data_IF_543316486495
#
_entry.id   IF_543316486495
#
_cell.length_a   1.000
_cell.length_b   1.000
_cell.length_c   1.000
_cell.angle_alpha   90.00
_cell.angle_beta   90.00
_cell.angle_gamma   90.00
#
_symmetry.space_group_name_H-M   'P 1'
#
loop_
_entity.id
_entity.type
_entity.pdbx_description
1 polymer ?
#
# COMPACT_ATOMS: atom_id res chain seq x y z
N UNK A 1 6.77 -4.56 14.33
CA UNK A 1 6.86 -2.83 14.01
C UNK A 1 5.33 -3.16 13.61
N UNK A 2 4.53 -2.05 13.06
CA UNK A 2 3.32 -1.85 12.73
C UNK A 2 3.55 -2.91 11.44
N UNK A 3 1.94 -3.43 11.09
CA UNK A 3 1.77 -4.26 9.89
C UNK A 3 0.54 -4.01 9.07
N UNK A 4 0.75 -3.99 7.69
CA UNK A 4 -0.28 -3.45 6.53
C UNK A 4 0.10 -5.15 5.86
N UNK A 5 -1.36 -5.67 6.03
CA UNK A 5 -1.36 -7.09 5.69
C UNK A 5 -2.21 -6.70 4.27
N UNK A 6 -1.99 -7.43 3.08
CA UNK A 6 -2.75 -7.35 2.00
C UNK A 6 -2.79 -8.83 1.70
N UNK A 7 -4.33 -8.98 1.65
CA UNK A 7 -4.95 -10.45 1.02
C UNK A 7 -6.32 -10.35 -0.28
N UNK A 8 -6.35 -11.30 -0.79
CA UNK A 8 -7.57 -11.56 -1.55
C UNK A 8 -8.42 -12.36 -1.10
N UNK A 9 -9.58 -12.52 -1.10
CA UNK A 9 -10.38 -12.90 -0.13
C UNK A 9 -11.13 -13.70 -0.91
N UNK A 10 -10.59 -14.56 -2.63
CA UNK A 10 -10.44 -15.70 -3.20
C UNK A 10 -9.10 -16.85 -2.93
N UNK A 11 -8.27 -16.23 -1.78
CA UNK A 11 -7.04 -16.87 -1.81
C UNK A 11 -7.47 -17.86 -0.90
N UNK A 12 -6.88 -19.45 -0.70
CA UNK A 12 -6.91 -20.64 0.24
C UNK A 12 -6.33 -20.10 1.55
N UNK A 13 -5.72 -18.83 1.99
CA UNK A 13 -5.15 -18.97 2.64
C UNK A 13 -5.74 -17.66 3.55
N UNK A 14 -6.94 -16.79 2.99
CA UNK A 14 -7.75 -16.04 3.71
C UNK A 14 -7.70 -16.07 5.14
N UNK A 15 -8.55 -17.26 5.23
CA UNK A 15 -8.90 -17.77 7.37
C UNK A 15 -7.78 -17.91 8.03
N UNK A 16 -6.35 -18.27 7.10
CA UNK A 16 -5.30 -18.02 8.05
C UNK A 16 -4.80 -16.92 8.25
N UNK A 17 -4.97 -15.68 7.40
CA UNK A 17 -4.37 -14.82 7.30
C UNK A 17 -5.27 -14.00 8.19
N UNK A 18 -6.50 -14.31 8.28
CA UNK A 18 -7.30 -13.55 9.46
C UNK A 18 -7.18 -14.02 10.80
N UNK A 19 -7.03 -15.16 11.03
CA UNK A 19 -6.56 -15.71 12.55
C UNK A 19 -4.86 -15.06 12.86
N UNK A 20 -4.12 -14.83 11.72
CA UNK A 20 -2.68 -14.44 12.12
C UNK A 20 -3.11 -12.74 12.68
N UNK A 21 -3.56 -12.23 11.55
CA UNK A 21 -3.90 -11.11 11.92
C UNK A 21 -4.58 -10.82 13.25
N UNK A 22 -5.53 -11.89 13.87
CA UNK A 22 -5.80 -11.11 15.03
C UNK A 22 -5.09 -11.73 16.34
N UNK A 23 -3.87 -13.15 16.02
CA UNK A 23 -3.13 -13.28 17.21
C UNK A 23 -2.28 -11.86 17.33
N UNK A 24 -1.89 -11.35 15.92
CA UNK A 24 -1.09 -9.88 15.90
C UNK A 24 -1.27 -8.88 16.72
N UNK A 25 -3.02 -8.41 16.85
CA UNK A 25 -3.79 -7.67 17.27
C UNK A 25 -3.59 -8.50 18.89
N UNK A 26 -3.52 -9.10 19.43
CA UNK A 26 -3.80 -10.14 20.49
C UNK A 26 -2.52 -9.66 21.55
N UNK A 27 -1.74 -9.65 20.51
CA UNK A 27 0.31 -9.40 20.96
C UNK A 27 1.02 -7.36 21.30
N UNK A 28 -0.64 -6.83 21.27
CA UNK A 28 0.04 -5.37 20.75
C UNK A 28 0.21 -4.72 20.18
N UNK A 29 0.25 -5.61 18.99
CA UNK A 29 1.00 -5.14 17.53
C UNK A 29 0.08 -4.52 16.60
N UNK A 30 0.50 -3.23 15.92
CA UNK A 30 -0.26 -2.39 15.21
C UNK A 30 -0.52 -3.05 13.96
N UNK A 31 -1.68 -3.76 13.52
CA UNK A 31 -1.79 -4.37 12.33
C UNK A 31 -3.24 -3.69 11.60
N UNK A 32 -2.94 -3.63 9.85
CA UNK A 32 -4.33 -3.44 9.37
C UNK A 32 -3.91 -4.75 8.33
N UNK A 33 -5.13 -5.20 8.36
CA UNK A 33 -5.93 -6.30 6.94
C UNK A 33 -6.93 -5.60 5.95
N UNK A 34 -5.86 -5.25 4.69
CA UNK A 34 -6.85 -5.19 4.15
C UNK A 34 -7.06 -6.63 3.04
N UNK A 35 -8.63 -6.33 2.64
CA UNK A 35 -9.08 -7.25 2.01
C UNK A 35 -9.18 -6.96 1.01
N UNK A 36 -8.97 -7.36 -0.06
CA UNK A 36 -8.98 -7.28 -1.69
C UNK A 36 -10.38 -8.28 -2.11
N UNK A 37 -11.03 -7.76 -2.27
CA UNK A 37 -12.46 -8.09 -2.79
C UNK A 37 -12.50 -8.96 -3.90
N UNK A 38 -12.83 -10.35 -3.97
CA UNK A 38 -12.61 -11.22 -5.38
C UNK A 38 -11.19 -11.14 -5.99
N UNK A 39 -9.85 -10.69 -5.04
CA UNK A 39 -8.66 -10.75 -6.13
C UNK A 39 -8.20 -12.59 -5.14
N UNK A 40 -7.19 -12.74 -6.37
CA UNK A 40 -6.74 -14.12 -5.78
C UNK A 40 -5.53 -14.33 -5.28
N UNK A 41 -5.04 -15.30 -5.00
CA UNK A 41 -3.70 -15.48 -4.54
C UNK A 41 -2.16 -14.49 -5.43
N UNK A 42 -1.54 -13.94 -5.34
CA UNK A 42 -0.38 -13.19 -5.91
C UNK A 42 -1.01 -11.75 -6.96
N UNK A 43 -2.62 -11.42 -6.51
CA UNK A 43 -2.86 -10.65 -6.99
C UNK A 43 -2.17 -9.26 -7.32
N UNK A 44 -1.29 -8.92 -6.65
CA UNK A 44 -0.02 -7.66 -6.61
C UNK A 44 0.63 -7.98 -7.85
N UNK A 45 0.48 -8.60 -8.93
CA UNK A 45 1.36 -9.10 -9.73
C UNK A 45 0.62 -8.50 -11.08
N UNK A 46 -0.94 -8.19 -10.99
CA UNK A 46 -1.37 -7.66 -12.08
C UNK A 46 -2.15 -6.63 -12.16
N UNK A 47 -0.95 -5.50 -11.05
CA UNK A 47 -1.81 -4.07 -11.09
C UNK A 47 -1.87 -3.19 -12.38
N UNK A 48 -0.95 -3.46 -13.39
CA UNK A 48 -1.27 -2.97 -14.66
C UNK A 48 -2.11 -3.43 -15.35
N UNK A 49 -2.95 -4.63 -14.84
CA UNK A 49 -4.51 -5.11 -15.35
C UNK A 49 -5.31 -5.24 -14.90
N UNK A 50 -5.12 -5.18 -13.25
CA UNK A 50 -6.49 -4.87 -12.88
C UNK A 50 -6.34 -3.96 -12.15
N UNK A 51 -7.59 -2.76 -11.66
CA UNK A 51 -7.63 -1.88 -11.42
C UNK A 51 -8.18 -2.03 -9.50
N UNK A 52 -8.52 -3.56 -8.97
CA UNK A 52 -8.72 -4.02 -8.00
C UNK A 52 -7.26 -4.13 -7.30
N UNK A 53 -6.43 -4.81 -7.98
CA UNK A 53 -4.94 -4.70 -7.84
C UNK A 53 -4.26 -3.55 -7.03
N UNK A 54 -4.13 -2.84 -8.30
CA UNK A 54 -3.92 -1.47 -7.85
C UNK A 54 -4.25 -0.23 -7.21
N UNK A 55 -5.52 -0.58 -6.58
CA UNK A 55 -6.16 0.28 -5.21
C UNK A 55 -5.88 -0.56 -4.61
N UNK A 56 -5.69 -1.43 -4.39
CA UNK A 56 -4.50 -2.00 -3.03
C UNK A 56 -3.43 -1.52 -2.64
N UNK A 57 -2.86 -1.50 -4.07
CA UNK A 57 -1.66 -1.50 -3.83
C UNK A 57 -1.23 0.14 -3.62
N UNK A 58 -2.28 1.03 -4.41
CA UNK A 58 -2.07 2.26 -3.74
C UNK A 58 -2.36 2.34 -2.16
N UNK A 59 -3.19 2.22 -1.71
CA UNK A 59 -3.05 1.86 0.11
C UNK A 59 -2.31 1.60 0.66
N UNK A 60 -1.40 0.59 0.22
CA UNK A 60 -0.53 0.11 1.19
C UNK A 60 0.39 1.24 0.67
N UNK A 61 0.55 1.84 -0.41
CA UNK A 61 1.73 2.86 -1.14
C UNK A 61 1.81 4.25 0.21
N UNK A 62 0.07 4.64 0.05
CA UNK A 62 0.04 5.77 1.18
C UNK A 62 -0.16 5.55 2.27
N UNK A 63 0.01 3.88 2.72
CA UNK A 63 0.48 4.03 3.89
C UNK A 63 2.03 4.04 4.77
N UNK A 64 2.33 3.50 3.78
CA UNK A 64 4.17 3.41 3.65
C UNK A 64 4.51 4.94 3.80
N UNK A 65 3.93 5.85 2.82
CA UNK A 65 4.10 7.36 2.63
C UNK A 65 3.99 8.02 4.15
N UNK A 66 2.92 7.67 4.59
CA UNK A 66 2.63 8.29 5.82
C UNK A 66 3.57 7.95 7.12
N UNK A 67 3.70 6.62 6.83
CA UNK A 67 4.37 6.07 7.76
C UNK A 67 6.25 6.63 8.27
N UNK A 68 6.52 6.42 6.94
CA UNK A 68 8.07 6.28 6.62
C UNK A 68 8.26 7.40 5.82
N UNK A 69 7.43 8.49 5.18
CA UNK A 69 8.27 9.63 4.30
C UNK A 69 8.03 10.97 4.79
N UNK A 70 6.77 10.96 5.51
CA UNK A 70 6.83 12.25 5.99
C UNK A 70 8.12 13.02 6.30
N UNK A 71 8.55 13.74 5.09
CA UNK A 71 10.32 15.07 5.07
C UNK A 71 10.28 15.10 3.76
N UNK A 72 10.10 13.85 2.67
CA UNK A 72 10.26 14.42 1.34
C UNK A 72 9.90 15.44 0.54
N UNK A 73 8.41 16.01 0.28
CA UNK A 73 7.99 17.26 0.30
C UNK A 73 8.95 18.41 0.33
N UNK A 74 9.38 18.40 1.64
CA UNK A 74 10.34 19.98 1.92
C UNK A 74 11.23 19.53 1.21
N UNK A 75 11.71 18.88 -0.20
CA UNK A 75 12.89 18.44 -0.68
C UNK A 75 12.81 18.54 -1.76
N UNK A 76 11.61 18.26 -2.81
CA UNK A 76 11.27 18.04 -4.24
C UNK A 76 10.60 19.57 -4.63
N UNK A 77 10.39 20.72 -3.58
CA UNK A 77 9.41 21.87 -3.93
C UNK A 77 10.84 22.20 -4.05
N UNK A 78 12.14 22.82 -4.11
CA UNK A 78 13.14 23.68 -4.72
C UNK A 78 13.45 23.75 -5.81
N UNK A 79 13.22 22.30 -6.72
CA UNK A 79 13.97 21.96 -8.09
C UNK A 79 13.00 22.24 -8.50
N UNK A 80 11.53 22.19 -8.85
CA UNK A 80 10.69 22.46 -10.26
C UNK A 80 10.63 24.17 -10.61
N UNK A 81 11.15 24.47 -11.31
CA UNK A 81 10.97 25.53 -12.43
C UNK A 81 11.64 27.14 -12.45
N UNK A 82 12.88 26.69 -12.61
CA UNK A 82 13.28 28.01 -13.63
C UNK A 82 13.36 27.70 -14.90
N UNK A 83 12.37 27.64 -15.38
CA UNK A 83 12.64 27.56 -17.28
C UNK A 83 12.37 28.67 -17.35
N UNK A 84 13.14 29.56 -18.20
CA UNK A 84 13.70 31.03 -19.35
C UNK A 84 12.82 30.80 -19.81
N UNK A 85 11.95 32.34 -20.07
CA UNK A 85 10.90 31.98 -21.26
C UNK A 85 11.10 32.74 -22.49
N UNK A 86 12.82 33.00 -22.80
CA UNK A 86 13.37 33.79 -23.50
C UNK A 86 13.85 32.90 -24.88
N UNK A 87 13.79 31.94 -25.09
CA UNK A 87 13.96 31.19 -26.62
C UNK A 87 12.52 30.76 -27.71
N UNK A 88 11.75 32.13 -28.06
CA UNK A 88 11.33 31.65 -29.47
C UNK A 88 11.83 33.16 -29.86
#
# INVERSE_FOLDING_TARGET
PPLYITAGTNEISIDAIRVMTEKIRSADVEVILDEGEGLMHTYALFDLWSPQSRFVQEKLRQWVQERFFIGIESKLNTNRVRTNPDCI
#
